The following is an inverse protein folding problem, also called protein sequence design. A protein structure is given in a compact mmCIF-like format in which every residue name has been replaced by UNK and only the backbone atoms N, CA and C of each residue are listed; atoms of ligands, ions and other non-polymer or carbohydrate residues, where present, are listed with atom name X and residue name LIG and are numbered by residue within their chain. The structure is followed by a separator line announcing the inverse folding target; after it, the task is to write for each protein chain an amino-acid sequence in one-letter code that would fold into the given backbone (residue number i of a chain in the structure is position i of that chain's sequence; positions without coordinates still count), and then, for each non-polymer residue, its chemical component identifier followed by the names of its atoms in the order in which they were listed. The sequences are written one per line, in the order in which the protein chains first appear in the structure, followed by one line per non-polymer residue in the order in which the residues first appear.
data_IF_229235098529
#
_entry.id   IF_229235098529
#
_cell.length_a   1.000
_cell.length_b   1.000
_cell.length_c   1.000
_cell.angle_alpha   90.00
_cell.angle_beta   90.00
_cell.angle_gamma   90.00
#
_symmetry.space_group_name_H-M   'P 1'
#
loop_
_entity.id
_entity.type
_entity.pdbx_description
1 polymer ?
#
# COMPACT_ATOMS: atom_id res chain seq x y z
N UNK A 1 -1.38 24.30 -5.54
CA UNK A 1 -1.81 23.58 -6.87
C UNK A 1 -2.85 22.28 -6.08
N UNK A 2 -3.90 22.45 -6.95
CA UNK A 2 -4.98 21.27 -6.75
C UNK A 2 -5.03 20.24 -7.95
N UNK A 3 -5.20 19.21 -7.68
CA UNK A 3 -5.99 17.96 -8.31
C UNK A 3 -7.31 18.29 -8.64
N UNK A 4 -7.62 18.51 -10.21
CA UNK A 4 -9.37 18.24 -10.39
C UNK A 4 -9.47 16.47 -10.67
N UNK A 5 -10.19 16.19 -9.72
CA UNK A 5 -10.97 14.57 -9.98
C UNK A 5 -12.12 14.63 -10.57
N UNK A 6 -12.85 14.95 -11.86
CA UNK A 6 -13.99 14.71 -12.19
C UNK A 6 -15.10 13.32 -12.08
N UNK A 7 -14.59 12.36 -11.48
CA UNK A 7 -15.55 11.34 -11.03
C UNK A 7 -15.80 12.02 -9.41
N UNK A 8 -16.05 10.46 -8.70
CA UNK A 8 -16.30 10.67 -7.75
C UNK A 8 -15.46 11.24 -6.45
N UNK A 9 -15.94 10.22 -4.87
CA UNK A 9 -14.80 10.28 -4.45
C UNK A 9 -13.78 9.57 -4.24
N UNK A 10 -12.06 9.60 -4.08
CA UNK A 10 -11.06 9.08 -4.40
C UNK A 10 -11.02 7.77 -3.41
N UNK A 11 -11.48 6.39 -4.05
CA UNK A 11 -11.40 5.24 -2.68
C UNK A 11 -9.97 5.33 -3.07
N UNK A 12 -8.74 4.75 -2.12
CA UNK A 12 -8.17 4.40 -1.74
C UNK A 12 -8.25 2.82 -1.14
N UNK A 13 -7.60 1.90 -1.72
CA UNK A 13 -7.94 0.61 -1.69
C UNK A 13 -6.70 -0.21 -0.87
N UNK A 14 -6.08 -1.11 0.15
CA UNK A 14 -4.68 -1.56 0.12
C UNK A 14 -5.18 -3.15 0.76
N UNK A 15 -4.23 -3.52 -0.31
CA UNK A 15 -4.06 -4.92 0.25
C UNK A 15 -2.62 -5.68 0.35
N UNK A 16 -2.58 -6.16 1.30
CA UNK A 16 -1.33 -6.71 1.66
C UNK A 16 -1.35 -8.73 1.90
N UNK A 17 -0.35 -9.10 1.35
CA UNK A 17 0.14 -10.69 1.38
C UNK A 17 1.25 -11.04 2.22
N UNK A 18 1.60 -12.24 2.46
CA UNK A 18 3.19 -12.76 2.77
C UNK A 18 3.10 -14.14 2.26
N UNK A 19 4.04 -14.77 1.76
CA UNK A 19 4.23 -15.86 1.92
C UNK A 19 5.94 -16.83 2.89
N UNK A 20 5.26 -17.16 3.50
CA UNK A 20 6.14 -17.42 5.13
C UNK A 20 7.14 -18.61 4.48
N UNK A 21 8.34 -18.13 4.85
CA UNK A 21 9.68 -18.62 4.69
C UNK A 21 10.03 -19.38 3.06
N UNK A 22 9.94 -18.40 2.15
CA UNK A 22 9.68 -18.86 0.89
C UNK A 22 10.91 -18.66 -0.23
N UNK A 23 11.82 -17.74 0.49
CA UNK A 23 12.85 -18.43 0.57
C UNK A 23 13.96 -19.25 1.24
N UNK A 24 14.75 -20.53 0.37
CA UNK A 24 15.16 -21.81 0.58
C UNK A 24 16.41 -21.54 1.13
N UNK A 25 16.94 -20.22 1.03
CA UNK A 25 18.86 -20.31 1.11
C UNK A 25 18.71 -19.74 2.44
N UNK A 26 17.99 -18.98 3.15
CA UNK A 26 17.77 -17.84 4.33
C UNK A 26 16.27 -18.21 5.19
N UNK A 27 15.77 -18.60 4.58
CA UNK A 27 14.11 -19.36 5.33
C UNK A 27 13.52 -17.57 5.56
N UNK A 28 13.78 -16.79 5.19
CA UNK A 28 12.91 -15.64 5.09
C UNK A 28 11.52 -15.56 4.48
N UNK A 29 10.92 -14.88 5.07
CA UNK A 29 9.74 -14.62 4.46
C UNK A 29 9.30 -13.55 3.58
N UNK A 30 8.40 -13.35 1.96
CA UNK A 30 8.66 -12.65 1.58
C UNK A 30 7.36 -11.97 1.72
N UNK A 31 7.58 -10.17 2.35
CA UNK A 31 6.04 -9.15 2.21
C UNK A 31 5.46 -8.45 0.74
N UNK A 32 4.38 -8.66 0.48
CA UNK A 32 3.59 -7.83 -0.84
C UNK A 32 3.12 -6.83 -0.14
N UNK A 33 2.54 -5.80 -0.70
CA UNK A 33 1.40 -4.91 -0.67
C UNK A 33 0.93 -4.70 -2.30
N UNK A 34 -0.35 -4.05 -2.65
CA UNK A 34 -0.69 -2.87 -3.83
C UNK A 34 -1.93 -2.45 -3.13
N UNK A 35 -1.63 -1.17 -4.08
CA UNK A 35 -2.65 -0.11 -3.52
C UNK A 35 -3.29 0.18 -5.04
N UNK A 36 -4.40 0.36 -4.84
CA UNK A 36 -5.41 0.67 -5.78
C UNK A 36 -5.83 2.00 -5.34
N UNK A 37 -6.14 3.02 -6.69
CA UNK A 37 -7.05 4.32 -6.42
C UNK A 37 -7.94 4.65 -7.71
N UNK A 38 -8.96 4.33 -7.18
CA UNK A 38 -10.60 4.25 -8.01
C UNK A 38 -10.31 2.82 -8.89
N UNK A 39 -9.88 1.96 -8.39
CA UNK A 39 -9.92 0.66 -9.41
C UNK A 39 -8.15 0.23 -10.10
N UNK A 40 -7.94 1.43 -10.41
CA UNK A 40 -6.13 1.43 -10.85
C UNK A 40 -5.36 1.24 -9.87
N UNK A 41 -3.84 0.46 -9.81
CA UNK A 41 -2.92 -0.42 -9.00
C UNK A 41 -2.46 1.46 -9.31
N UNK A 42 -1.67 1.65 -8.51
CA UNK A 42 -0.93 2.97 -8.42
C UNK A 42 0.73 2.74 -7.51
N UNK A 43 0.56 1.92 -6.68
CA UNK A 43 1.76 1.02 -5.73
C UNK A 43 1.58 0.25 -5.59
N UNK A 44 2.85 -0.72 -5.36
CA UNK A 44 2.88 -2.15 -5.30
C UNK A 44 4.25 -2.11 -4.85
N UNK A 45 4.52 -3.44 -3.76
CA UNK A 45 6.13 -3.83 -3.43
C UNK A 45 5.99 -5.20 -3.12
N UNK A 46 6.97 -6.00 -3.66
CA UNK A 46 7.16 -7.65 -3.36
C UNK A 46 8.77 -7.15 -2.67
N UNK A 47 8.94 -7.93 -1.33
CA UNK A 47 9.86 -7.75 -1.23
C UNK A 47 10.30 -8.37 0.09
N UNK A 48 11.65 -9.44 -0.16
CA UNK A 48 11.93 -9.79 1.13
C UNK A 48 12.13 -9.73 2.07
N UNK A 49 11.83 -9.73 3.65
CA UNK A 49 11.56 -9.29 4.70
C UNK A 49 12.97 -9.45 5.21
N UNK A 50 13.25 -8.12 5.71
CA UNK A 50 14.61 -8.07 6.78
C UNK A 50 14.68 -9.52 7.31
N UNK A 51 14.04 -9.42 8.48
CA UNK A 51 14.00 -10.61 9.80
C UNK A 51 13.15 -11.84 8.90
N UNK A 52 13.90 -13.21 9.78
CA UNK A 52 13.17 -14.14 9.89
C UNK A 52 11.97 -14.42 10.57
N UNK A 53 10.66 -14.53 9.89
CA UNK A 53 9.53 -14.88 10.62
C UNK A 53 9.17 -16.09 11.32
N UNK A 54 9.11 -16.54 12.80
CA UNK A 54 9.05 -17.88 13.34
C UNK A 54 7.61 -18.25 13.03
N UNK A 55 6.48 -17.63 12.68
CA UNK A 55 5.47 -18.11 11.99
C UNK A 55 4.81 -16.96 10.97
N UNK A 56 3.79 -17.76 10.52
CA UNK A 56 3.05 -16.85 8.68
C UNK A 56 2.23 -15.81 9.87
N UNK A 57 2.00 -15.63 11.30
CA UNK A 57 1.42 -14.67 11.57
C UNK A 57 2.27 -13.68 11.60
N UNK A 58 3.43 -14.30 12.15
CA UNK A 58 4.57 -12.68 12.42
C UNK A 58 4.86 -12.29 11.16
N UNK A 59 4.83 -13.34 9.95
CA UNK A 59 5.19 -12.52 8.43
C UNK A 59 4.16 -11.66 8.11
N UNK A 60 2.88 -12.36 8.26
CA UNK A 60 1.75 -10.96 8.00
C UNK A 60 1.31 -9.62 8.26
N UNK A 61 1.68 -10.27 9.76
CA UNK A 61 1.63 -8.72 10.87
C UNK A 61 3.52 -7.89 10.37
N UNK A 62 4.11 -8.43 9.79
CA UNK A 62 5.33 -7.46 8.80
C UNK A 62 4.85 -7.07 7.90
N UNK A 63 4.51 -7.71 6.85
CA UNK A 63 3.82 -7.72 5.65
C UNK A 63 2.48 -6.18 5.80
N UNK A 64 1.84 -6.05 6.92
CA UNK A 64 0.67 -5.59 6.95
C UNK A 64 1.16 -4.07 7.37
N UNK A 65 2.15 -4.11 7.98
CA UNK A 65 3.03 -3.18 8.86
C UNK A 65 3.71 -2.34 7.40
N UNK A 66 4.40 -2.92 7.06
CA UNK A 66 4.72 -2.51 5.71
C UNK A 66 3.60 -1.68 4.78
N UNK A 67 2.95 -2.20 4.96
CA UNK A 67 1.43 -1.67 3.55
C UNK A 67 1.03 -0.75 4.64
N UNK A 68 0.68 -0.46 6.05
CA UNK A 68 0.83 0.59 6.75
C UNK A 68 0.76 1.40 6.91
N UNK A 69 2.07 1.86 6.80
CA UNK A 69 3.20 2.95 6.33
C UNK A 69 2.99 3.42 5.23
N UNK A 70 3.01 2.83 4.08
CA UNK A 70 2.63 3.55 2.61
C UNK A 70 1.06 3.66 2.80
N UNK A 71 0.17 3.09 3.36
CA UNK A 71 -1.20 3.96 3.51
C UNK A 71 -1.40 5.40 4.19
N UNK A 72 -0.18 5.52 4.93
CA UNK A 72 -0.41 6.79 5.71
C UNK A 72 0.34 7.80 4.93
N UNK A 73 2.01 7.60 4.37
CA UNK A 73 2.14 7.94 3.65
C UNK A 73 1.26 8.38 2.33
N UNK A 74 0.67 7.46 1.65
CA UNK A 74 -0.25 8.08 0.36
C UNK A 74 -1.77 8.66 1.10
N UNK A 75 -2.45 8.75 2.20
CA UNK A 75 -2.76 9.55 2.40
C UNK A 75 -2.31 10.70 2.32
N UNK A 76 -1.49 11.06 3.18
CA UNK A 76 -0.85 12.79 3.62
C UNK A 76 -0.69 13.02 1.79
N UNK A 77 -0.26 12.34 1.20
CA UNK A 77 0.23 13.08 0.02
C UNK A 77 -1.19 13.06 -0.85
N UNK A 78 -2.18 12.37 -0.86
CA UNK A 78 -3.04 12.81 -1.50
C UNK A 78 -4.50 14.04 -0.71
N UNK A 79 -4.11 14.05 0.29
CA UNK A 79 -4.53 15.27 1.62
C UNK A 79 -3.55 16.93 0.78
N UNK A 80 -2.91 16.89 0.59
CA UNK A 80 -1.37 17.64 0.33
C UNK A 80 -2.00 18.15 -1.39
N UNK A 81 -2.36 17.16 -2.44
CA UNK A 81 -2.91 17.56 -3.60
C UNK A 81 -4.07 18.48 -3.42
N UNK A 82 -5.17 18.72 -2.77
CA UNK A 82 -5.29 19.13 -2.85
C UNK A 82 -7.11 19.03 -3.79
N UNK A 83 -7.73 17.61 -3.68
CA UNK A 83 -8.48 17.27 -4.43
C UNK A 83 -9.96 17.88 -4.49
N UNK A 84 -10.39 18.06 -5.50
CA UNK A 84 -11.31 18.86 -6.12
C UNK A 84 -12.46 18.33 -7.03
N UNK A 85 -13.46 18.25 -6.86
CA UNK A 85 -14.76 17.50 -8.16
C UNK A 85 -14.64 18.86 -9.44
N UNK A 86 -14.26 20.04 -9.24
CA UNK A 86 -14.32 20.60 -10.42
C UNK A 86 -13.41 21.89 -10.76
N UNK A 87 -12.85 22.15 -11.55
CA UNK A 87 -12.53 23.50 -11.77
C UNK A 87 -13.19 24.62 -11.27
N UNK A 88 -14.61 24.86 -11.19
CA UNK A 88 -15.64 25.53 -11.85
C UNK A 88 -15.89 26.00 -9.99
N UNK A 89 -15.68 24.83 -9.09
CA UNK A 89 -15.80 24.58 -7.62
C UNK A 89 -14.43 24.08 -7.02
N UNK A 90 -13.24 24.85 -6.97
CA UNK A 90 -12.15 24.81 -6.36
C UNK A 90 -12.06 24.64 -4.80
#
# INVERSE_FOLDING_TARGET
MFLIYGGGELILEGYSDTSFKSDDDDAKSQSSFVFKLNGGVVVWKSSKQDTTADSTKKAEYIAASEAAKEAVWMKNYIQELGVVPSIVEP
#
